data_IF_479235890616
#
_entry.id   IF_479235890616
#
_cell.length_a   1.000
_cell.length_b   1.000
_cell.length_c   1.000
_cell.angle_alpha   90.00
_cell.angle_beta   90.00
_cell.angle_gamma   90.00
#
_symmetry.space_group_name_H-M   'P 1'
#
loop_
_entity.id
_entity.type
_entity.pdbx_description
1 polymer ?
#
# COMPACT_ATOMS: atom_id res chain seq x y z
N UNK A 1 0.40 -7.38 2.12
CA UNK A 1 -0.71 -7.99 1.39
C UNK A 1 -0.11 -7.10 0.01
N UNK A 2 -0.45 -7.83 -1.11
CA UNK A 2 -0.21 -7.74 -1.76
C UNK A 2 -0.69 -6.08 -3.13
N UNK A 3 0.14 -5.59 -3.26
CA UNK A 3 -0.74 -3.89 -3.46
C UNK A 3 -0.96 -3.70 -5.28
N UNK A 4 -1.71 -2.91 -5.97
CA UNK A 4 -2.31 -2.81 -6.96
C UNK A 4 -2.42 -4.60 -7.66
N UNK A 5 -3.35 -4.14 -8.96
CA UNK A 5 -3.79 -5.00 -9.86
C UNK A 5 -2.24 -5.63 -10.56
N UNK A 6 -1.24 -4.84 -10.91
CA UNK A 6 0.05 -5.33 -11.54
C UNK A 6 1.12 -6.05 -10.31
N UNK A 7 0.93 -5.40 -9.24
CA UNK A 7 1.73 -6.13 -7.82
C UNK A 7 1.04 -7.31 -7.68
N UNK A 8 0.07 -7.77 -7.68
CA UNK A 8 -1.05 -9.21 -7.89
C UNK A 8 -0.92 -10.09 -8.55
N UNK A 9 -1.18 -9.71 -10.34
CA UNK A 9 -0.34 -10.37 -11.37
C UNK A 9 1.06 -10.76 -11.16
N UNK A 10 2.10 -9.94 -10.82
CA UNK A 10 3.10 -10.47 -10.86
C UNK A 10 3.70 -11.14 -9.22
N UNK A 11 2.72 -11.87 -8.95
CA UNK A 11 3.11 -12.56 -7.57
C UNK A 11 3.57 -11.39 -6.38
N UNK A 12 3.22 -10.13 -6.38
CA UNK A 12 4.07 -9.07 -5.81
C UNK A 12 5.51 -9.13 -5.69
N UNK A 13 6.17 -9.32 -6.84
CA UNK A 13 7.35 -9.20 -6.99
C UNK A 13 7.71 -7.92 -7.52
N UNK A 14 7.47 -7.16 -7.32
CA UNK A 14 7.79 -5.56 -7.91
C UNK A 14 8.67 -4.56 -7.32
N UNK A 15 9.62 -5.38 -6.28
CA UNK A 15 10.81 -4.68 -5.70
C UNK A 15 11.85 -3.80 -6.74
N UNK A 16 11.92 -4.43 -7.79
CA UNK A 16 13.27 -4.00 -8.52
C UNK A 16 12.52 -3.65 -9.91
N UNK A 17 10.88 -3.22 -10.26
CA UNK A 17 10.90 -3.27 -11.17
C UNK A 17 10.25 -1.50 -11.41
N UNK A 18 11.33 -0.82 -12.25
CA UNK A 18 11.19 0.28 -12.51
C UNK A 18 10.83 1.04 -13.74
N UNK A 19 9.63 -0.24 -14.60
CA UNK A 19 9.35 0.47 -15.66
C UNK A 19 7.72 0.26 -15.34
N UNK A 20 6.96 1.36 -15.98
CA UNK A 20 5.43 1.30 -16.36
C UNK A 20 4.87 1.86 -15.06
N UNK A 21 3.82 1.63 -14.71
CA UNK A 21 3.05 2.21 -12.93
C UNK A 21 4.51 1.27 -11.96
N UNK A 22 5.21 1.99 -11.44
CA UNK A 22 6.28 1.99 -10.03
C UNK A 22 5.12 2.12 -9.03
N UNK A 23 5.22 0.99 -8.40
CA UNK A 23 4.63 1.27 -7.21
C UNK A 23 5.70 0.98 -5.76
N UNK A 24 5.91 2.52 -5.01
CA UNK A 24 6.34 2.69 -3.61
C UNK A 24 6.61 1.98 -2.64
N UNK A 25 5.31 1.58 -2.39
CA UNK A 25 5.02 0.40 -1.55
C UNK A 25 5.51 -0.31 -1.51
N UNK A 26 6.25 -1.26 -2.48
CA UNK A 26 6.79 -2.14 -2.20
C UNK A 26 8.49 -2.05 -2.05
N UNK A 27 8.61 -1.27 -2.58
CA UNK A 27 10.22 -0.29 -2.24
C UNK A 27 10.47 1.42 -2.66
N UNK A 28 10.37 2.10 -1.64
CA UNK A 28 10.66 3.69 -1.66
C UNK A 28 11.41 4.18 -2.58
N UNK A 29 12.90 3.62 -2.65
CA UNK A 29 13.93 3.78 -3.92
C UNK A 29 13.60 4.05 -4.82
N UNK A 30 12.18 3.10 -5.80
CA UNK A 30 11.81 3.41 -6.98
C UNK A 30 11.19 4.44 -7.73
N UNK A 31 11.11 5.36 -6.86
CA UNK A 31 9.93 6.75 -7.66
C UNK A 31 10.79 7.82 -8.16
N UNK A 32 12.58 7.50 -8.03
CA UNK A 32 13.61 8.03 -8.19
C UNK A 32 13.94 8.00 -9.94
N UNK A 33 13.18 6.63 -10.33
CA UNK A 33 13.98 5.95 -11.21
C UNK A 33 12.18 6.24 -12.32
N UNK A 34 11.20 6.82 -12.07
CA UNK A 34 10.74 7.32 -12.56
C UNK A 34 10.27 8.76 -13.60
N UNK A 35 10.54 8.47 -14.78
CA UNK A 35 10.36 9.57 -15.80
C UNK A 35 9.24 10.31 -15.99
N UNK A 36 7.97 9.74 -15.10
CA UNK A 36 6.61 10.21 -16.10
C UNK A 36 5.92 10.33 -14.10
N UNK A 37 4.60 11.07 -14.51
CA UNK A 37 3.76 11.06 -13.47
C UNK A 37 3.02 10.07 -13.42
N UNK A 38 2.77 9.40 -12.54
CA UNK A 38 1.74 7.99 -12.72
C UNK A 38 0.60 8.23 -11.99
N UNK A 39 -0.30 7.61 -11.73
CA UNK A 39 -1.51 7.23 -10.84
C UNK A 39 -2.24 6.42 -11.08
N UNK A 40 -2.68 5.37 -9.77
CA UNK A 40 -3.34 3.73 -10.59
C UNK A 40 -4.40 3.87 -9.53
N UNK A 41 -5.24 3.55 -9.56
CA UNK A 41 -6.42 3.09 -8.61
C UNK A 41 -7.03 1.32 -8.84
N UNK A 42 -7.04 0.55 -8.05
CA UNK A 42 -7.09 -0.49 -8.01
C UNK A 42 -8.24 -0.87 -7.13
N UNK A 43 -9.38 -1.79 -7.82
CA UNK A 43 -10.59 -2.25 -6.47
C UNK A 43 -10.34 -4.01 -6.80
N UNK A 44 -10.12 -4.35 -5.43
CA UNK A 44 -10.54 -5.74 -5.33
C UNK A 44 -11.33 -6.30 -4.63
N UNK A 45 -12.01 -7.57 -5.23
CA UNK A 45 -13.52 -7.89 -4.71
C UNK A 45 -12.67 -9.15 -4.16
N UNK A 46 -12.77 -9.89 -2.81
CA UNK A 46 -12.17 -11.00 -2.11
C UNK A 46 -13.79 -11.96 -2.11
N UNK A 47 -13.22 -13.04 -1.75
CA UNK A 47 -14.19 -14.12 -1.15
C UNK A 47 -14.60 -13.80 -0.12
N UNK A 48 -15.80 -14.17 0.82
CA UNK A 48 -15.77 -13.75 2.35
C UNK A 48 -16.54 -12.61 2.23
N UNK A 49 -16.93 -11.70 1.25
CA UNK A 49 -17.44 -10.22 1.30
C UNK A 49 -15.97 -9.45 1.33
N UNK A 50 -14.95 -9.77 1.41
CA UNK A 50 -13.31 -9.03 1.68
C UNK A 50 -13.27 -8.10 0.30
N UNK A 51 -13.15 -6.29 0.95
CA UNK A 51 -12.48 -6.13 -0.41
C UNK A 51 -10.89 -5.46 0.11
N UNK A 52 -10.31 -5.13 -0.94
CA UNK A 52 -8.86 -4.80 -1.16
C UNK A 52 -8.83 -3.33 -2.24
N UNK A 53 -8.82 -2.11 -1.39
CA UNK A 53 -8.44 -1.09 -2.04
C UNK A 53 -7.52 -0.32 -2.55
N UNK A 54 -6.39 -0.12 -3.85
CA UNK A 54 -5.37 0.60 -3.95
C UNK A 54 -5.76 1.67 -4.59
N UNK A 55 -5.08 3.43 -4.23
CA UNK A 55 -4.75 3.94 -5.10
C UNK A 55 -3.35 4.64 -4.89
N UNK A 56 -2.49 4.88 -5.74
CA UNK A 56 -1.10 5.24 -5.84
C UNK A 56 -0.83 6.29 -7.06
N UNK A 57 -0.19 7.49 -6.41
CA UNK A 57 0.28 8.49 -7.11
C UNK A 57 1.99 8.42 -6.91
N UNK A 58 2.60 8.79 -8.45
CA UNK A 58 3.87 9.31 -8.23
C UNK A 58 4.55 10.01 -9.08
N UNK A 59 5.50 10.93 -8.07
CA UNK A 59 5.94 11.98 -9.51
C UNK A 59 7.78 11.96 -9.34
N UNK A 60 8.36 12.31 -10.48
CA UNK A 60 9.55 12.39 -10.59
C UNK A 60 9.80 14.05 -10.18
N UNK A 61 11.13 14.53 -9.08
CA UNK A 61 11.74 15.50 -8.74
C UNK A 61 13.02 15.20 -9.91
N UNK A 62 12.75 16.09 -10.79
CA UNK A 62 14.08 16.24 -11.68
C UNK A 62 15.44 17.02 -10.55
N UNK A 63 16.55 16.76 -10.85
CA UNK A 63 17.69 15.89 -11.51
C UNK A 63 17.22 13.89 -11.20
N UNK A 64 16.84 13.86 -10.08
CA UNK A 64 17.60 12.67 -9.57
C UNK A 64 16.54 11.88 -8.09
N UNK A 65 15.38 12.90 -8.03
CA UNK A 65 14.66 12.91 -6.75
C UNK A 65 13.15 12.09 -7.38
N UNK A 66 12.44 11.37 -6.34
CA UNK A 66 11.38 10.98 -7.01
C UNK A 66 10.14 11.11 -5.47
N UNK A 67 8.95 11.53 -5.37
CA UNK A 67 7.98 11.52 -4.49
C UNK A 67 6.73 10.38 -5.09
N UNK A 68 6.42 9.59 -3.92
CA UNK A 68 5.40 8.97 -4.43
C UNK A 68 4.25 8.95 -3.15
N UNK A 69 2.94 8.71 -3.17
CA UNK A 69 1.74 8.57 -1.96
C UNK A 69 0.98 7.44 -2.69
N UNK A 70 0.60 6.75 -1.56
CA UNK A 70 -0.37 5.75 -1.66
C UNK A 70 -1.76 5.56 -0.53
N UNK A 71 -2.64 4.86 -1.05
CA UNK A 71 -3.68 4.86 0.15
C UNK A 71 -4.28 3.33 -0.46
N UNK A 72 -4.60 2.62 0.83
CA UNK A 72 -4.75 0.93 1.22
C UNK A 72 -5.52 1.05 2.04
N UNK A 73 -6.88 0.34 1.62
CA UNK A 73 -8.43 0.16 2.15
C UNK A 73 -8.11 -1.30 2.13
N UNK A 74 -8.48 -2.05 3.41
CA UNK A 74 -9.02 -3.39 2.92
C UNK A 74 -9.73 -3.57 4.52
N UNK A 75 -11.17 -4.55 4.31
CA UNK A 75 -11.87 -4.71 5.13
C UNK A 75 -12.83 -5.66 4.71
N UNK A 76 -13.65 -6.43 5.70
CA UNK A 76 -14.67 -7.38 5.44
C UNK A 76 -16.19 -7.25 6.02
N UNK A 77 -17.29 -6.98 5.30
CA UNK A 77 -18.23 -6.45 5.84
C UNK A 77 -19.26 -8.37 5.66
N UNK A 78 -20.31 -7.86 6.51
CA UNK A 78 -21.24 -8.86 7.09
C UNK A 78 -20.12 -9.85 7.31
N UNK A 79 -19.67 -9.87 8.58
CA UNK A 79 -18.99 -10.70 9.66
C UNK A 79 -20.55 -11.37 10.82
N UNK A 80 -20.38 -12.71 10.32
CA UNK A 80 -21.91 -13.33 11.41
C UNK A 80 -21.46 -13.35 12.67
N UNK A 81 -21.88 -12.26 13.44
CA UNK A 81 -21.82 -11.82 14.77
C UNK A 81 -22.58 -13.45 15.74
N UNK A 82 -22.13 -13.92 16.91
CA UNK A 82 -22.68 -14.73 17.71
C UNK A 82 -22.13 -14.29 19.23
N UNK A 83 -22.90 -15.10 20.22
CA UNK A 83 -22.73 -14.60 21.90
C UNK A 83 -22.05 -15.80 22.27
N UNK A 84 -21.32 -16.11 23.47
CA UNK A 84 -21.19 -17.28 23.85
C UNK A 84 -22.07 -18.61 23.80
N UNK A 85 -22.81 -18.28 23.79
CA UNK A 85 -24.06 -19.18 23.89
C UNK A 85 -24.65 -19.97 22.24
N UNK A 86 -23.81 -18.99 21.15
CA UNK A 86 -23.90 -19.41 19.66
C UNK A 86 -25.38 -18.77 19.20
N UNK A 87 -25.59 -17.75 20.12
CA UNK A 87 -26.95 -17.20 19.02
C UNK A 87 -26.67 -15.89 18.77
N UNK A 88 -27.32 -15.40 17.19
CA UNK A 88 -27.04 -14.53 16.54
C UNK A 88 -27.25 -13.02 17.05
N UNK A 89 -25.89 -12.40 17.58
CA UNK A 89 -25.99 -11.00 17.79
C UNK A 89 -25.99 -9.79 16.57
N UNK A 90 -25.67 -10.14 15.39
CA UNK A 90 -25.75 -9.25 14.22
C UNK A 90 -25.02 -9.26 13.56
N UNK A 91 -24.70 -8.23 12.64
CA UNK A 91 -23.51 -8.24 11.60
C UNK A 91 -22.41 -7.63 11.93
N UNK A 92 -20.88 -8.09 12.07
CA UNK A 92 -20.25 -7.04 12.34
C UNK A 92 -19.19 -7.00 10.83
N UNK A 93 -18.18 -5.71 10.82
CA UNK A 93 -17.47 -4.95 9.82
C UNK A 93 -16.02 -5.07 10.57
N UNK A 94 -14.84 -5.31 9.99
CA UNK A 94 -13.49 -4.68 9.98
C UNK A 94 -12.78 -3.77 8.91
N UNK A 95 -12.52 -2.74 9.31
CA UNK A 95 -11.48 -2.04 8.42
C UNK A 95 -10.30 -1.66 8.78
N UNK A 96 -9.43 -1.79 7.62
CA UNK A 96 -8.11 -0.90 7.80
C UNK A 96 -7.89 -0.11 6.73
N UNK A 97 -6.99 1.18 6.94
CA UNK A 97 -6.33 1.88 6.17
C UNK A 97 -5.58 2.05 6.45
N UNK A 98 -4.08 2.14 5.22
CA UNK A 98 -2.87 2.48 5.33
C UNK A 98 -2.31 3.82 4.51
N UNK A 99 -2.24 5.07 5.08
CA UNK A 99 -1.79 6.17 4.13
C UNK A 99 -0.14 5.74 3.95
N UNK A 100 1.05 5.89 3.12
CA UNK A 100 2.18 6.41 2.93
C UNK A 100 2.78 7.67 2.31
N UNK A 101 3.68 8.19 2.59
CA UNK A 101 4.20 8.56 1.50
C UNK A 101 5.87 8.56 1.69
N UNK A 102 6.66 8.02 0.45
CA UNK A 102 7.51 8.19 0.13
C UNK A 102 8.46 9.17 -1.08
N UNK A 103 9.58 9.34 -0.33
CA UNK A 103 10.14 9.87 -0.93
C UNK A 103 12.26 9.01 -1.48
N UNK A 104 12.69 9.24 -2.04
CA UNK A 104 13.74 9.02 -2.99
C UNK A 104 14.91 9.68 -3.32
N UNK A 105 15.55 9.17 -3.53
CA UNK A 105 16.78 10.36 -4.38
C UNK A 105 18.30 9.27 -4.89
N UNK A 106 17.81 9.46 -6.42
CA UNK A 106 19.10 8.47 -7.31
C UNK A 106 21.00 9.04 -6.82
N UNK A 107 21.46 8.01 -6.17
CA UNK A 107 22.83 8.68 -5.85
C UNK A 107 24.16 8.30 -7.35
N UNK A 108 23.77 7.15 -7.91
CA UNK A 108 24.22 6.92 -9.28
C UNK A 108 23.23 6.94 -10.14
N UNK A 109 23.31 6.53 -11.69
CA UNK A 109 23.00 6.02 -12.92
C UNK A 109 21.79 4.95 -12.19
N UNK A 110 22.76 3.61 -11.74
CA UNK A 110 21.65 2.45 -11.32
C UNK A 110 21.52 2.26 -9.88
N UNK A 111 22.19 3.75 -8.97
CA UNK A 111 21.94 3.38 -7.64
C UNK A 111 21.10 4.11 -7.02
N UNK A 112 19.65 3.64 -6.19
CA UNK A 112 18.99 4.77 -5.62
C UNK A 112 18.58 4.31 -3.93
N UNK A 113 18.14 5.85 -3.53
CA UNK A 113 17.51 5.70 -1.69
C UNK A 113 16.43 5.78 -1.54
N UNK A 114 15.77 5.56 -0.73
CA UNK A 114 14.06 5.86 -0.58
C UNK A 114 13.93 5.58 1.13
N UNK A 115 12.96 6.67 1.24
CA UNK A 115 12.26 6.50 2.97
C UNK A 115 10.88 7.11 2.58
N UNK A 116 10.24 5.60 3.07
CA UNK A 116 8.94 6.25 3.60
C UNK A 116 8.70 6.02 5.04
N UNK A 117 7.17 7.21 5.30
CA UNK A 117 6.29 6.83 6.32
C UNK A 117 5.34 6.42 6.12
N UNK A 118 4.96 5.45 6.94
CA UNK A 118 3.32 4.80 7.10
C UNK A 118 2.47 4.73 7.96
N UNK A 119 1.14 5.29 7.80
CA UNK A 119 0.31 5.71 8.65
C UNK A 119 -1.02 4.10 8.91
N UNK A 120 -1.09 3.88 9.66
CA UNK A 120 -1.89 2.56 9.81
C UNK A 120 -3.13 2.79 10.81
N UNK A 121 -4.26 2.70 10.25
CA UNK A 121 -5.30 2.70 11.28
C UNK A 121 -6.46 1.69 11.00
N UNK A 122 -6.81 0.57 12.12
CA UNK A 122 -7.69 -0.52 11.49
C UNK A 122 -8.42 -0.41 12.93
N UNK A 123 -9.48 -0.60 12.03
CA UNK A 123 -11.09 -0.94 13.18
C UNK A 123 -10.89 -2.34 13.46
N UNK A 124 -10.86 -3.05 14.40
CA UNK A 124 -10.72 -4.78 14.78
C UNK A 124 -12.57 -4.94 14.91
N UNK A 125 -12.92 -4.19 15.89
CA UNK A 125 -14.28 -4.74 16.57
C UNK A 125 -14.82 -3.29 17.57
N UNK A 126 -16.14 -3.28 17.71
CA UNK A 126 -16.67 -2.20 18.18
C UNK A 126 -15.48 -1.66 19.26
N UNK A 127 -15.64 -0.14 19.00
CA UNK A 127 -15.04 0.84 19.21
C UNK A 127 -13.60 0.62 19.83
N UNK A 128 -12.75 -0.52 19.17
CA UNK A 128 -11.39 -0.97 19.19
C UNK A 128 -10.53 -0.58 18.26
N UNK A 129 -10.21 0.53 18.08
CA UNK A 129 -9.08 0.77 16.96
C UNK A 129 -7.83 0.84 17.31
N UNK A 130 -6.67 0.77 16.29
CA UNK A 130 -5.11 1.01 16.61
C UNK A 130 -4.51 1.98 15.48
N UNK A 131 -4.20 3.04 15.67
CA UNK A 131 -2.93 3.81 14.87
C UNK A 131 -1.40 3.21 15.01
N UNK A 132 -0.75 2.92 13.98
CA UNK A 132 0.52 2.72 13.69
C UNK A 132 1.18 3.98 12.98
N UNK A 133 2.24 4.02 13.71
CA UNK A 133 3.59 4.88 12.15
C UNK A 133 4.40 3.87 11.91
N UNK A 134 4.82 3.63 10.66
CA UNK A 134 6.04 2.76 10.40
C UNK A 134 6.77 3.41 9.38
N UNK A 135 8.15 3.03 9.68
CA UNK A 135 9.21 4.00 9.03
C UNK A 135 9.87 2.65 7.51
N UNK A 136 10.22 3.07 6.43
CA UNK A 136 11.06 2.35 5.66
C UNK A 136 11.90 2.91 5.31
N UNK A 137 13.07 2.36 4.80
CA UNK A 137 14.30 2.39 4.42
C UNK A 137 14.99 1.68 3.33
N UNK A 138 15.20 1.82 2.25
CA UNK A 138 15.47 0.79 0.93
C UNK A 138 16.46 1.98 0.57
N UNK A 139 17.49 0.98 -0.11
CA UNK A 139 18.49 1.02 -1.34
C UNK A 139 18.20 -0.06 -2.25
N UNK A 140 18.67 0.07 -3.49
CA UNK A 140 18.31 -0.74 -4.38
C UNK A 140 19.49 -0.33 -5.67
N UNK A 141 19.82 -1.45 -6.24
CA UNK A 141 20.70 -0.82 -7.69
C UNK A 141 19.85 -1.69 -8.60
N UNK A 142 20.30 -1.48 -9.94
CA UNK A 142 20.12 -1.48 -11.12
C UNK A 142 20.49 -2.61 -12.34
#
# INVERSE_FOLDING_TARGET
MGSGARGMAMGNAMTAVVNGEIQSYYNPALAAFSEQRTAGATFGLLSLDRHLNFLNYMQPIRPTGGISFGLINAGVSNIDGRDADGEKTGDLSTSENQVFLAFSNRVDQRVAVGVAVKLYHSKLYDQVSSTTVGFDLYSGDL
#
